data_IF_062723218853
#
_entry.id   IF_062723218853
#
_cell.length_a   1.000
_cell.length_b   1.000
_cell.length_c   1.000
_cell.angle_alpha   90.00
_cell.angle_beta   90.00
_cell.angle_gamma   90.00
#
_symmetry.space_group_name_H-M   'P 1'
#
loop_
_entity.id
_entity.type
_entity.pdbx_description
1 polymer ?
#
# COMPACT_ATOMS: atom_id res chain seq x y z
N UNK A 1 30.85 3.66 4.82
CA UNK A 1 29.91 4.83 4.13
C UNK A 1 28.96 3.83 2.82
N UNK A 2 28.14 4.13 2.62
CA UNK A 2 26.81 3.65 1.20
C UNK A 2 27.62 4.16 0.01
N UNK A 3 27.51 3.76 -1.20
CA UNK A 3 28.17 4.13 -1.52
C UNK A 3 26.72 4.79 -2.59
N UNK A 4 27.17 6.24 -2.76
CA UNK A 4 25.94 6.63 -3.72
C UNK A 4 25.21 6.33 -4.73
N UNK A 5 23.68 6.35 -4.68
CA UNK A 5 22.90 5.71 -5.57
C UNK A 5 22.60 4.04 -5.14
N UNK A 6 23.44 3.38 -3.97
CA UNK A 6 23.03 2.26 -3.29
C UNK A 6 21.57 2.36 -2.91
N UNK A 7 20.83 1.15 -2.95
CA UNK A 7 19.17 1.07 -2.78
C UNK A 7 19.39 -0.25 -1.79
N UNK A 8 18.19 -0.38 -0.59
CA UNK A 8 18.12 -1.55 -0.41
C UNK A 8 17.48 -2.47 -0.92
N UNK A 9 17.65 -3.75 -0.59
CA UNK A 9 18.05 -4.98 -1.41
C UNK A 9 16.00 -4.78 -1.81
N UNK A 10 15.90 -5.70 -2.90
CA UNK A 10 14.56 -5.21 -3.64
C UNK A 10 14.02 -4.25 -3.98
N UNK A 11 14.74 -2.87 -3.68
CA UNK A 11 14.18 -1.69 -3.65
C UNK A 11 15.20 -0.80 -5.20
N UNK A 12 14.64 -0.69 -6.35
CA UNK A 12 14.98 -0.33 -7.07
C UNK A 12 14.38 1.57 -7.49
N UNK A 13 15.03 1.74 -8.56
CA UNK A 13 14.92 3.01 -9.30
C UNK A 13 13.97 3.23 -11.08
N UNK A 14 12.97 3.26 -11.23
CA UNK A 14 12.32 3.45 -12.46
C UNK A 14 12.61 4.81 -13.00
N UNK A 15 13.32 4.77 -14.48
CA UNK A 15 13.77 5.28 -15.27
C UNK A 15 13.69 5.40 -16.46
N UNK A 16 13.59 6.68 -17.19
CA UNK A 16 13.32 6.76 -18.62
C UNK A 16 13.76 5.02 -19.28
N UNK A 17 13.03 4.66 -20.42
CA UNK A 17 11.77 5.09 -20.55
C UNK A 17 10.66 4.05 -20.35
N UNK A 18 10.83 3.47 -19.17
CA UNK A 18 10.47 2.24 -18.31
C UNK A 18 9.33 2.76 -17.16
N UNK A 19 9.49 3.94 -16.64
CA UNK A 19 8.82 4.82 -15.95
C UNK A 19 7.71 5.36 -16.45
N UNK A 20 7.70 5.99 -17.57
CA UNK A 20 7.35 6.26 -18.43
C UNK A 20 5.98 5.21 -19.05
N UNK A 21 6.49 4.37 -19.26
CA UNK A 21 5.68 3.32 -20.02
C UNK A 21 4.76 2.50 -18.74
N UNK A 22 5.34 2.33 -17.97
CA UNK A 22 4.45 1.68 -16.58
C UNK A 22 3.26 2.40 -16.15
N UNK A 23 3.80 3.89 -16.08
CA UNK A 23 2.78 5.24 -15.57
C UNK A 23 1.32 5.02 -16.61
N UNK A 24 1.72 4.69 -17.89
CA UNK A 24 0.73 4.81 -19.06
C UNK A 24 -0.26 3.18 -18.40
N UNK A 25 0.57 2.14 -18.63
CA UNK A 25 -0.22 0.91 -18.40
C UNK A 25 -1.29 1.17 -17.14
N UNK A 26 -0.46 1.66 -15.72
CA UNK A 26 -1.51 1.78 -15.16
C UNK A 26 -2.64 2.85 -15.26
N UNK A 27 -2.12 3.48 -16.08
CA UNK A 27 -3.33 4.37 -16.30
C UNK A 27 -4.64 3.85 -17.13
N UNK A 28 -4.16 2.86 -18.12
CA UNK A 28 -4.88 2.07 -18.73
C UNK A 28 -5.66 1.18 -18.03
N UNK A 29 -5.08 0.74 -17.34
CA UNK A 29 -5.55 -0.32 -16.25
C UNK A 29 -6.77 0.11 -15.34
N UNK A 30 -6.39 1.55 -14.88
CA UNK A 30 -7.04 2.18 -14.06
C UNK A 30 -8.38 2.61 -14.59
N UNK A 31 -8.25 3.42 -15.98
CA UNK A 31 -9.50 3.63 -16.78
C UNK A 31 -10.15 2.59 -16.85
N UNK A 32 -9.70 1.70 -17.60
CA UNK A 32 -10.76 -0.30 -17.71
C UNK A 32 -11.53 -0.14 -16.22
N UNK A 33 -10.81 -0.36 -15.46
CA UNK A 33 -11.62 -1.04 -14.34
C UNK A 33 -12.82 0.12 -13.59
N UNK A 34 -12.21 1.55 -13.94
CA UNK A 34 -13.40 2.25 -13.82
C UNK A 34 -14.58 2.37 -14.81
N UNK A 35 -14.36 1.93 -16.37
CA UNK A 35 -15.31 1.52 -16.91
C UNK A 35 -16.40 0.54 -16.23
N UNK A 36 -15.77 -0.17 -15.69
CA UNK A 36 -16.69 -1.08 -14.80
C UNK A 36 -17.52 -0.87 -13.53
N UNK A 37 -16.95 0.34 -13.58
CA UNK A 37 -18.18 0.27 -12.03
C UNK A 37 -17.74 0.58 -10.94
N UNK A 38 -15.95 -0.09 -10.90
CA UNK A 38 -15.17 0.09 -9.86
C UNK A 38 -14.84 1.90 -9.48
N UNK A 39 -14.63 1.98 -8.28
CA UNK A 39 -13.72 3.16 -7.61
C UNK A 39 -12.59 3.18 -7.22
N UNK A 40 -11.41 4.05 -7.53
CA UNK A 40 -10.28 4.16 -6.60
C UNK A 40 -10.49 4.53 -5.37
N UNK A 41 -9.96 3.88 -4.40
CA UNK A 41 -9.21 4.26 -3.26
C UNK A 41 -8.07 3.99 -2.93
N UNK A 42 -7.25 5.08 -1.96
CA UNK A 42 -6.05 5.14 -1.96
C UNK A 42 -5.54 4.74 -0.54
N UNK A 43 -5.08 4.18 0.07
CA UNK A 43 -4.69 3.84 1.57
C UNK A 43 -3.30 4.61 1.90
N UNK A 44 -3.49 4.91 2.86
CA UNK A 44 -1.87 5.65 3.14
C UNK A 44 -0.80 4.12 3.28
N UNK A 45 0.72 4.81 3.12
CA UNK A 45 1.85 3.79 2.50
C UNK A 45 1.83 3.08 4.26
N UNK A 46 1.65 3.66 5.37
CA UNK A 46 1.90 2.99 6.85
C UNK A 46 0.48 3.25 7.17
N UNK A 47 0.50 2.19 7.99
CA UNK A 47 -0.68 1.73 9.03
C UNK A 47 0.08 1.60 10.42
N UNK A 48 -0.52 1.78 11.66
CA UNK A 48 -0.38 1.38 12.49
C UNK A 48 -0.92 -0.20 12.54
N UNK A 49 0.67 -1.01 13.48
CA UNK A 49 0.74 -2.68 13.13
C UNK A 49 -0.28 -3.25 13.44
N UNK A 50 -0.79 -3.31 14.60
CA UNK A 50 -1.75 -3.97 14.91
C UNK A 50 -2.78 -4.29 14.26
N UNK A 51 -3.41 -3.03 12.80
CA UNK A 51 -4.17 -2.98 12.15
C UNK A 51 -3.69 -3.99 10.72
N UNK A 52 -3.02 -3.94 10.67
CA UNK A 52 -2.20 -4.90 9.31
C UNK A 52 -1.95 -6.33 9.99
N UNK A 53 -1.79 -6.52 10.88
CA UNK A 53 -1.46 -8.05 11.71
C UNK A 53 -2.86 -8.89 11.82
N UNK A 54 -4.18 -7.92 12.08
CA UNK A 54 -5.58 -8.34 12.39
C UNK A 54 -6.27 -9.16 11.67
N UNK A 55 -5.29 -8.26 10.32
CA UNK A 55 -6.59 -8.75 8.74
C UNK A 55 -6.06 -9.79 8.05
N UNK A 56 -4.17 -9.81 7.64
CA UNK A 56 -3.34 -10.46 7.49
C UNK A 56 -3.08 -11.58 8.62
N UNK A 57 -3.85 -12.73 8.66
CA UNK A 57 -3.70 -13.64 10.15
C UNK A 57 -2.28 -15.00 9.15
N UNK A 58 -1.81 -14.69 7.86
CA UNK A 58 -0.38 -15.55 7.54
C UNK A 58 0.77 -14.38 7.46
N UNK A 59 0.13 -13.10 7.96
CA UNK A 59 1.50 -11.89 8.17
C UNK A 59 1.78 -11.84 10.13
N UNK A 60 3.44 -11.84 10.05
CA UNK A 60 3.73 -11.72 11.06
C UNK A 60 4.45 -10.49 11.14
N UNK A 61 4.58 -9.79 12.68
CA UNK A 61 5.19 -8.57 12.42
C UNK A 61 6.44 -8.35 12.42
N UNK A 62 7.04 -9.26 12.62
CA UNK A 62 8.49 -9.66 12.19
C UNK A 62 8.87 -9.62 10.42
N UNK A 63 8.05 -9.71 9.81
CA UNK A 63 7.63 -9.94 8.13
C UNK A 63 7.36 -8.63 7.62
N UNK A 64 7.15 -7.54 8.61
CA UNK A 64 6.78 -6.04 7.94
C UNK A 64 8.26 -4.95 8.48
N UNK A 65 8.13 -4.31 7.33
CA UNK A 65 9.18 -3.20 7.73
C UNK A 65 8.68 -2.10 8.68
N UNK A 66 9.07 -1.96 10.27
CA UNK A 66 8.06 -1.32 10.70
C UNK A 66 8.99 0.16 11.09
N UNK A 67 8.66 1.19 11.84
CA UNK A 67 8.83 2.25 12.44
C UNK A 67 7.99 2.59 13.55
N UNK A 68 8.26 3.46 14.48
CA UNK A 68 7.80 4.07 15.48
C UNK A 68 7.06 5.52 14.74
N UNK A 69 6.05 5.59 15.11
CA UNK A 69 4.93 7.00 15.09
C UNK A 69 5.37 7.98 15.99
N UNK A 70 6.23 9.06 15.89
CA UNK A 70 6.55 9.54 16.34
C UNK A 70 5.78 11.13 17.16
N UNK A 71 4.38 10.80 16.85
CA UNK A 71 3.26 11.26 17.88
C UNK A 71 2.59 10.42 18.80
N UNK A 72 2.54 9.54 18.68
CA UNK A 72 1.70 8.16 18.88
C UNK A 72 2.38 7.79 20.08
N UNK A 73 3.51 7.41 19.78
CA UNK A 73 4.39 6.40 20.05
C UNK A 73 3.95 4.67 19.91
N UNK A 74 3.09 4.54 18.86
CA UNK A 74 3.09 3.46 18.49
C UNK A 74 3.86 2.81 17.62
N UNK A 75 3.77 1.45 17.03
CA UNK A 75 4.35 0.51 16.05
C UNK A 75 3.33 0.70 14.50
N UNK A 76 4.42 1.35 13.60
CA UNK A 76 3.73 1.92 12.72
C UNK A 76 4.21 0.45 11.34
N UNK A 77 3.73 0.13 10.05
CA UNK A 77 4.26 -0.59 9.22
C UNK A 77 4.52 -0.08 8.11
N UNK A 78 5.19 -0.52 7.24
CA UNK A 78 4.57 -0.19 5.51
C UNK A 78 3.88 -1.57 5.24
N UNK A 79 3.21 -0.98 4.34
CA UNK A 79 2.22 -2.04 3.82
C UNK A 79 3.13 -3.02 2.99
N UNK A 80 2.58 -4.56 3.21
CA UNK A 80 3.31 -5.72 2.36
C UNK A 80 2.42 -5.50 1.15
N UNK A 81 0.97 -5.03 1.09
CA UNK A 81 0.25 -5.11 -0.31
C UNK A 81 -1.04 -4.38 0.46
N UNK A 82 -2.48 -4.19 -0.03
CA UNK A 82 -3.37 -3.25 0.08
C UNK A 82 -4.55 -4.44 0.65
N UNK A 83 -4.39 -5.39 0.34
CA UNK A 83 -5.80 -6.50 0.95
C UNK A 83 -6.28 -6.12 2.31
N UNK A 84 -5.52 -5.89 3.02
CA UNK A 84 -5.95 -5.64 4.48
C UNK A 84 -6.45 -4.34 4.49
N UNK A 85 -5.98 -2.89 4.24
CA UNK A 85 -6.34 -1.72 4.20
C UNK A 85 -7.59 -1.53 3.32
N UNK A 86 -7.38 -2.33 2.28
CA UNK A 86 -9.12 -2.24 1.23
C UNK A 86 -9.93 -2.46 2.13
N UNK A 87 -9.75 -3.85 2.95
CA UNK A 87 -10.60 -4.73 4.13
C UNK A 87 -11.03 -3.75 4.90
N UNK A 88 -10.09 -3.23 5.57
CA UNK A 88 -10.20 -2.17 6.37
C UNK A 88 -11.32 -0.90 5.71
N UNK A 89 -11.21 -0.25 4.66
CA UNK A 89 -11.56 0.69 4.36
C UNK A 89 -13.22 0.43 4.13
N UNK A 90 -13.38 -0.42 3.38
CA UNK A 90 -14.69 -1.29 3.33
C UNK A 90 -15.33 -1.84 4.71
N UNK A 91 -14.89 -1.92 5.76
CA UNK A 91 -15.32 -2.08 6.97
C UNK A 91 -15.58 -0.70 7.82
N UNK A 92 -15.11 0.27 7.15
CA UNK A 92 -15.35 1.64 8.00
C UNK A 92 -15.81 2.59 7.52
N UNK A 93 -15.34 3.26 6.43
CA UNK A 93 -15.09 4.26 5.77
C UNK A 93 -16.47 4.23 4.93
N UNK A 94 -16.48 3.07 4.38
CA UNK A 94 -17.36 2.15 3.09
C UNK A 94 -18.39 1.85 3.46
N UNK A 95 -18.62 1.48 4.75
CA UNK A 95 -19.49 0.73 5.46
C UNK A 95 -21.07 0.88 5.07
N UNK A 96 -21.33 1.80 4.63
CA UNK A 96 -22.53 2.17 3.90
C UNK A 96 -22.92 2.16 2.53
N UNK A 97 -21.66 2.26 1.80
CA UNK A 97 -21.49 1.98 0.36
C UNK A 97 -22.47 0.49 -0.27
N UNK A 98 -22.98 0.47 -1.44
CA UNK A 98 -24.28 -0.27 -2.02
C UNK A 98 -23.10 -1.65 -2.47
N UNK A 99 -21.90 -0.77 -3.05
CA UNK A 99 -20.86 -1.99 -3.46
C UNK A 99 -19.68 -1.88 -2.30
N UNK A 100 -19.32 -2.10 -1.36
CA UNK A 100 -18.16 -1.92 -1.39
C UNK A 100 -17.32 -2.87 -1.42
#
# INVERSE_FOLDING_TARGET
MIPPGLLPEGLSDRLPPQAEASARLARRVLDTVAAHGYERVMPPLAEFEDTLTQRLKSMRAQDLVRAVDPVSQRSLALRPDMTAQVGRIAATRLIHAPRP
#
